data_IF_938051719178
#
_entry.id   IF_938051719178
#
_cell.length_a   1.000
_cell.length_b   1.000
_cell.length_c   1.000
_cell.angle_alpha   90.00
_cell.angle_beta   90.00
_cell.angle_gamma   90.00
#
_symmetry.space_group_name_H-M   'P 1'
#
loop_
_entity.id
_entity.type
_entity.pdbx_description
1 polymer ?
#
# COMPACT_ATOMS: atom_id res chain seq x y z
N UNK A 1 4.79 23.45 -9.61
CA UNK A 1 4.68 23.49 -8.83
C UNK A 1 5.89 22.03 -8.49
N UNK A 2 7.17 22.16 -8.20
CA UNK A 2 8.62 21.70 -7.49
C UNK A 2 8.24 20.49 -6.98
N UNK A 3 7.34 20.52 -5.60
CA UNK A 3 7.15 19.29 -5.03
C UNK A 3 5.68 18.72 -5.16
N UNK A 4 5.79 17.03 -4.68
CA UNK A 4 4.96 16.02 -4.42
C UNK A 4 3.90 16.58 -4.00
N UNK A 5 2.38 16.40 -4.59
CA UNK A 5 1.34 17.58 -3.57
C UNK A 5 0.55 16.47 -3.43
N UNK A 6 -0.17 16.29 -2.14
CA UNK A 6 -1.36 15.32 -1.99
C UNK A 6 -2.33 16.33 -1.22
N UNK A 7 -3.35 16.26 -2.28
CA UNK A 7 -4.30 17.59 -2.06
C UNK A 7 -5.87 16.77 -1.32
N UNK A 8 -6.35 17.78 -0.32
CA UNK A 8 -7.69 17.23 -0.35
C UNK A 8 -8.83 18.47 -0.56
N UNK A 9 -9.34 17.99 -1.46
CA UNK A 9 -10.43 19.37 -2.34
C UNK A 9 -11.46 19.22 -1.16
N UNK A 10 -11.98 20.65 -1.22
CA UNK A 10 -13.52 21.23 -0.50
C UNK A 10 -14.55 20.18 -1.57
N UNK A 11 -15.22 19.75 -0.71
CA UNK A 11 -16.54 19.15 -1.21
C UNK A 11 -16.55 17.60 -0.83
N UNK A 12 -15.72 17.11 -0.54
CA UNK A 12 -14.95 15.61 -0.61
C UNK A 12 -14.46 15.26 1.04
N UNK A 13 -14.78 14.24 1.48
CA UNK A 13 -14.13 13.65 2.79
C UNK A 13 -12.95 13.94 3.25
N UNK A 14 -13.09 14.75 4.75
CA UNK A 14 -11.71 14.58 4.98
C UNK A 14 -11.05 13.11 5.62
N UNK A 15 -10.65 12.22 5.00
CA UNK A 15 -10.09 10.74 5.56
C UNK A 15 -8.48 11.30 6.81
N UNK A 16 -8.15 10.65 7.79
CA UNK A 16 -6.74 10.56 8.02
C UNK A 16 -6.05 9.66 7.89
N UNK A 17 -6.53 8.53 6.94
CA UNK A 17 -6.57 7.23 5.95
C UNK A 17 -5.38 7.50 4.80
N UNK A 18 -6.24 8.43 4.06
CA UNK A 18 -6.25 8.62 2.60
C UNK A 18 -5.91 9.96 2.52
N UNK A 19 -5.64 10.15 0.83
CA UNK A 19 -5.62 11.40 0.69
C UNK A 19 -6.39 11.33 -1.13
N UNK A 20 -7.21 12.51 -1.64
CA UNK A 20 -8.14 12.39 -2.84
C UNK A 20 -7.24 12.78 -4.12
N UNK A 21 -5.84 13.75 -4.05
CA UNK A 21 -5.35 14.15 -5.55
C UNK A 21 -4.09 13.81 -5.02
N UNK A 22 -3.56 13.35 -6.00
CA UNK A 22 -1.97 13.42 -6.17
C UNK A 22 -1.27 14.03 -7.39
N UNK A 23 -0.20 15.76 -6.96
CA UNK A 23 0.48 15.98 -8.34
C UNK A 23 1.85 15.72 -7.91
N UNK A 24 2.15 14.78 -9.08
CA UNK A 24 3.77 14.72 -9.16
C UNK A 24 4.45 15.56 -10.75
N UNK A 25 5.32 16.72 -9.74
CA UNK A 25 5.63 17.23 -10.72
C UNK A 25 6.54 17.41 -11.79
N UNK A 26 7.08 17.98 -12.50
CA UNK A 26 8.01 17.82 -13.70
C UNK A 26 9.34 17.46 -12.66
N UNK A 27 10.32 16.32 -13.63
CA UNK A 27 11.62 16.43 -12.70
C UNK A 27 11.69 15.04 -11.43
N UNK A 28 10.41 14.75 -10.90
CA UNK A 28 10.16 13.61 -9.87
C UNK A 28 10.54 12.42 -10.81
N UNK A 29 11.46 11.58 -9.82
CA UNK A 29 11.38 10.37 -10.91
C UNK A 29 10.30 9.27 -9.77
N UNK A 30 9.07 8.80 -10.88
CA UNK A 30 7.79 7.51 -10.37
C UNK A 30 8.60 6.02 -9.99
N UNK A 31 7.97 5.57 -9.43
CA UNK A 31 8.34 4.62 -8.88
C UNK A 31 7.28 3.38 -8.87
N UNK A 32 7.12 2.50 -9.96
CA UNK A 32 6.09 1.52 -9.78
C UNK A 32 6.07 -0.41 -9.03
N UNK A 33 5.68 -0.17 -8.14
CA UNK A 33 5.84 -1.38 -7.31
C UNK A 33 4.40 -2.47 -7.52
N UNK A 34 5.11 -3.52 -7.82
CA UNK A 34 4.26 -4.60 -8.26
C UNK A 34 3.51 -5.02 -6.84
N UNK A 35 2.31 -5.82 -7.02
CA UNK A 35 1.99 -6.92 -5.98
C UNK A 35 2.53 -7.13 -4.52
N UNK A 36 2.08 -6.97 -3.48
CA UNK A 36 3.07 -7.84 -2.64
C UNK A 36 2.01 -8.35 -1.94
N UNK A 37 1.85 -9.79 -1.93
CA UNK A 37 1.78 -10.22 -0.64
C UNK A 37 2.05 -10.99 0.27
N UNK A 38 1.50 -11.90 1.13
CA UNK A 38 2.92 -12.34 2.42
C UNK A 38 3.57 -13.53 2.18
N UNK A 39 3.90 -13.63 1.35
CA UNK A 39 5.12 -14.52 0.44
C UNK A 39 6.33 -14.08 0.92
N UNK A 40 7.23 -14.56 1.28
CA UNK A 40 8.56 -14.51 1.54
C UNK A 40 10.03 -14.87 0.74
N UNK A 41 10.68 -14.58 0.95
CA UNK A 41 12.37 -14.71 0.20
C UNK A 41 12.35 -15.89 -0.35
N UNK A 42 11.92 -16.74 0.12
CA UNK A 42 11.82 -18.37 0.22
C UNK A 42 10.95 -18.87 -0.77
N UNK A 43 10.28 -17.83 -1.37
CA UNK A 43 8.53 -17.87 -2.04
C UNK A 43 7.35 -18.84 -1.02
N UNK A 44 7.61 -18.95 0.53
CA UNK A 44 7.03 -19.40 1.32
C UNK A 44 5.46 -18.60 1.59
N UNK A 45 4.27 -18.94 1.59
CA UNK A 45 2.96 -17.88 2.34
C UNK A 45 3.96 -18.21 3.81
N UNK A 46 3.56 -17.00 4.54
CA UNK A 46 3.62 -16.14 5.72
C UNK A 46 2.59 -16.26 6.49
N UNK A 47 1.65 -16.35 7.72
CA UNK A 47 0.85 -15.85 8.40
C UNK A 47 -0.84 -16.70 8.20
N UNK A 48 -0.81 -18.31 7.53
CA UNK A 48 -1.49 -19.14 6.94
C UNK A 48 -2.99 -18.20 6.95
N UNK A 49 -3.64 -18.58 7.63
CA UNK A 49 -5.23 -17.73 8.07
C UNK A 49 -5.25 -16.45 8.80
N UNK A 50 -4.04 -16.05 9.62
CA UNK A 50 -4.06 -14.77 9.92
C UNK A 50 -3.97 -14.27 9.24
N UNK A 51 -5.05 -13.09 8.78
CA UNK A 51 -5.04 -11.60 8.25
C UNK A 51 -3.87 -10.63 8.76
N UNK A 52 -4.27 -10.45 10.13
CA UNK A 52 -3.26 -9.55 10.74
C UNK A 52 -1.72 -9.81 10.33
N UNK A 53 -1.33 -10.73 10.46
CA UNK A 53 0.26 -11.46 10.71
C UNK A 53 0.31 -11.53 9.02
N UNK A 54 -0.58 -11.88 8.20
CA UNK A 54 -0.42 -11.92 6.44
C UNK A 54 -0.31 -10.19 6.16
N UNK A 55 -0.65 -9.05 6.79
CA UNK A 55 -0.71 -8.12 6.43
C UNK A 55 0.36 -7.38 7.02
N UNK A 56 1.44 -8.30 8.07
CA UNK A 56 2.32 -7.21 9.16
C UNK A 56 3.77 -7.89 7.79
N UNK A 57 3.53 -9.08 6.72
CA UNK A 57 4.17 -9.27 5.82
C UNK A 57 4.13 -8.27 4.95
N UNK A 58 2.95 -8.71 4.03
CA UNK A 58 2.83 -7.89 2.53
C UNK A 58 3.39 -6.43 2.64
N UNK A 59 2.99 -5.63 4.01
CA UNK A 59 3.83 -4.57 4.29
C UNK A 59 5.26 -4.54 4.42
N UNK A 60 5.88 -5.26 4.92
CA UNK A 60 7.24 -5.77 5.17
C UNK A 60 7.92 -5.75 3.61
N UNK A 61 7.18 -6.03 2.55
CA UNK A 61 7.44 -6.87 1.41
C UNK A 61 7.22 -5.30 0.86
N UNK A 62 6.08 -4.41 0.82
CA UNK A 62 6.33 -3.18 0.29
C UNK A 62 7.51 -2.43 0.67
N UNK A 63 7.97 -2.30 1.80
CA UNK A 63 8.96 -1.38 2.35
C UNK A 63 10.15 -2.04 1.87
N UNK A 64 10.61 -3.05 1.74
CA UNK A 64 11.40 -3.90 0.77
C UNK A 64 11.66 -3.53 -0.55
N UNK A 65 10.70 -3.75 -1.26
CA UNK A 65 10.59 -2.70 -3.14
C UNK A 65 10.55 -1.38 -3.02
N UNK A 66 9.82 -1.01 -2.04
CA UNK A 66 10.40 0.95 -1.98
C UNK A 66 11.44 1.10 -1.64
N UNK A 67 11.96 0.95 -1.23
CA UNK A 67 13.35 0.96 -0.86
C UNK A 67 14.47 0.44 -2.13
N UNK A 68 14.49 -0.44 -2.57
CA UNK A 68 14.74 -1.06 -3.94
C UNK A 68 14.76 0.54 -4.78
N UNK A 69 13.81 0.97 -4.76
CA UNK A 69 13.90 2.20 -5.88
C UNK A 69 14.09 3.53 -5.24
N UNK A 70 14.89 3.77 -3.86
CA UNK A 70 15.15 4.84 -2.87
C UNK A 70 13.99 5.33 -2.62
N UNK A 71 13.07 4.71 -2.09
CA UNK A 71 11.77 5.46 -2.01
C UNK A 71 11.53 4.92 -0.02
N UNK A 72 10.66 4.98 0.71
CA UNK A 72 9.70 4.85 1.78
C UNK A 72 8.57 5.34 1.68
N UNK A 73 7.45 4.74 2.88
CA UNK A 73 6.60 4.95 2.92
C UNK A 73 5.85 6.06 2.88
N UNK A 74 6.14 6.88 3.20
CA UNK A 74 6.20 8.68 3.12
C UNK A 74 6.40 9.08 1.29
N UNK A 75 6.50 8.52 0.65
CA UNK A 75 6.72 8.95 -0.73
C UNK A 75 5.74 8.16 -1.64
N UNK A 76 4.89 7.33 -0.74
CA UNK A 76 3.74 6.70 -1.23
C UNK A 76 2.92 7.66 -1.76
N UNK A 77 2.77 7.93 -3.26
CA UNK A 77 1.61 8.44 -4.15
C UNK A 77 0.43 8.33 -4.20
N UNK A 78 0.10 6.47 -4.44
CA UNK A 78 -1.02 5.56 -4.31
C UNK A 78 -1.14 4.22 -3.68
N UNK A 79 -1.98 3.83 -3.44
CA UNK A 79 -1.88 2.08 -2.90
C UNK A 79 -3.00 1.97 -3.45
N UNK A 80 -2.99 0.68 -3.81
CA UNK A 80 -4.32 -0.51 -3.98
C UNK A 80 -3.85 -1.95 -3.51
N UNK A 81 -5.43 -1.51 -2.43
CA UNK A 81 -5.33 -2.89 -1.50
C UNK A 81 -6.36 -3.80 -2.40
N UNK A 82 -6.25 -5.24 -2.56
CA UNK A 82 -6.61 -6.44 -2.93
C UNK A 82 -7.43 -7.11 -1.90
N UNK A 83 -7.93 -7.51 -1.21
CA UNK A 83 -8.93 -8.17 0.18
C UNK A 83 -9.84 -8.95 -0.83
N UNK A 84 -9.15 -10.46 -0.19
CA UNK A 84 -10.31 -11.49 -0.46
C UNK A 84 -11.26 -11.71 0.13
N UNK A 85 -12.74 -12.19 -0.39
CA UNK A 85 -13.89 -11.77 0.40
C UNK A 85 -13.74 -12.77 1.64
N UNK A 86 -15.04 -12.23 2.60
CA UNK A 86 -14.66 -12.31 4.07
C UNK A 86 -13.34 -12.40 4.84
N UNK A 87 -12.23 -11.66 4.54
CA UNK A 87 -11.22 -10.95 5.63
C UNK A 87 -11.55 -9.55 6.37
N UNK A 88 -11.88 -9.79 7.70
CA UNK A 88 -11.84 -9.35 8.59
C UNK A 88 -10.90 -8.02 8.76
N UNK A 89 -11.94 -6.66 8.13
CA UNK A 89 -10.93 -5.32 8.12
C UNK A 89 -9.84 -5.33 9.78
N UNK A 90 -11.20 -5.42 10.52
CA UNK A 90 -10.40 -4.99 11.70
C UNK A 90 -8.95 -5.75 12.27
N UNK A 91 -8.92 -6.91 11.29
CA UNK A 91 -7.17 -6.83 11.69
C UNK A 91 -6.48 -6.89 10.65
N UNK A 92 -6.61 -6.39 9.43
CA UNK A 92 -6.02 -5.79 8.76
C UNK A 92 -5.49 -4.19 8.47
N UNK A 93 -6.85 -3.40 8.25
CA UNK A 93 -6.67 -2.04 9.10
C UNK A 93 -5.20 -1.77 9.38
N UNK A 94 -5.79 -1.60 11.11
CA UNK A 94 -4.61 -1.32 12.29
C UNK A 94 -3.28 -1.40 11.84
N UNK A 95 -2.98 -2.08 11.56
CA UNK A 95 -1.29 -2.89 11.17
C UNK A 95 -1.10 -2.46 9.73
N UNK A 96 -2.11 -2.62 8.66
CA UNK A 96 -1.53 -1.90 7.38
C UNK A 96 -0.99 -0.11 7.76
N UNK A 97 -2.17 0.33 8.66
CA UNK A 97 -2.02 2.18 9.00
C UNK A 97 -0.39 1.98 9.99
N UNK A 98 -0.13 1.25 10.85
CA UNK A 98 0.59 1.15 11.85
C UNK A 98 1.91 1.24 10.52
N UNK A 99 1.98 0.21 9.71
CA UNK A 99 2.75 0.25 8.80
C UNK A 99 3.31 1.46 8.05
N UNK A 100 1.94 2.28 7.31
CA UNK A 100 2.07 3.73 6.64
C UNK A 100 2.61 4.40 7.88
N UNK A 101 2.87 4.46 9.06
CA UNK A 101 3.53 5.13 9.81
C UNK A 101 3.48 7.02 9.72
N UNK A 102 1.34 7.13 9.29
CA UNK A 102 1.10 7.88 9.14
C UNK A 102 0.79 9.02 7.54
N UNK A 103 1.56 7.88 6.75
CA UNK A 103 1.46 8.51 4.95
C UNK A 103 0.05 8.03 4.57
N UNK A 104 -0.32 9.31 3.92
CA UNK A 104 -1.61 9.12 3.52
C UNK A 104 -1.59 9.06 1.68
N UNK A 105 -1.15 8.67 1.16
CA UNK A 105 -1.55 8.20 -0.05
C UNK A 105 -2.83 8.10 -0.77
N UNK A 106 -2.85 8.39 -1.98
CA UNK A 106 -4.29 7.81 -2.41
C UNK A 106 -4.21 6.10 -2.46
N UNK A 107 -5.53 6.19 -1.65
CA UNK A 107 -6.12 4.10 -1.55
C UNK A 107 -7.11 4.12 -2.66
N UNK A 108 -7.23 2.69 -3.40
CA UNK A 108 -8.22 1.75 -3.47
C UNK A 108 -8.29 0.69 -3.19
N UNK A 109 -9.21 0.08 -2.60
CA UNK A 109 -9.33 -0.83 -1.42
C UNK A 109 -10.54 -1.67 -2.69
N UNK A 110 -10.47 -2.85 -2.63
CA UNK A 110 -11.10 -4.16 -3.53
C UNK A 110 -11.90 -5.17 -2.64
N UNK A 111 -12.35 -5.92 -2.25
CA UNK A 111 -13.38 -7.12 -2.44
C UNK A 111 -12.99 -8.29 -3.37
N UNK A 112 -11.99 -8.86 -3.31
CA UNK A 112 -12.01 -9.83 -4.60
C UNK A 112 -12.58 -11.21 -4.09
N UNK A 113 -12.37 -11.73 -5.05
CA UNK A 113 -13.17 -13.63 -4.90
C UNK A 113 -11.52 -14.83 -4.22
N UNK A 114 -10.45 -14.00 -5.10
CA UNK A 114 -9.00 -14.63 -4.45
C UNK A 114 -8.11 -14.02 -4.94
N UNK A 115 -6.99 -14.13 -4.74
CA UNK A 115 -5.60 -13.81 -5.15
C UNK A 115 -5.01 -14.99 -6.34
N UNK A 116 -4.21 -14.31 -6.99
CA UNK A 116 -3.17 -15.61 -7.80
C UNK A 116 -2.49 -16.61 -6.87
N UNK A 117 -1.65 -16.17 -5.77
CA UNK A 117 -0.89 -16.80 -4.87
C UNK A 117 -1.89 -17.61 -3.96
N UNK A 118 -1.92 -19.08 -4.06
CA UNK A 118 -2.96 -19.76 -3.15
C UNK A 118 -2.89 -19.17 -1.37
N UNK A 119 -3.80 -18.92 -0.91
CA UNK A 119 -4.06 -18.60 0.19
C UNK A 119 -3.25 -17.32 0.81
N UNK A 120 -3.16 -16.45 0.03
CA UNK A 120 -2.97 -15.10 0.09
C UNK A 120 -4.26 -14.31 0.63
N UNK A 121 -4.34 -13.57 1.50
CA UNK A 121 -5.79 -13.44 2.08
C UNK A 121 -5.41 -11.50 1.81
N UNK A 122 -4.98 -10.68 1.12
CA UNK A 122 -4.62 -9.67 0.93
C UNK A 122 -3.33 -9.64 -0.08
N UNK A 123 -3.40 -8.77 -0.83
CA UNK A 123 -2.33 -7.99 -1.97
C UNK A 123 -2.33 -6.75 -1.94
N UNK A 124 -0.98 -5.86 -2.16
CA UNK A 124 -0.81 -4.63 -2.19
C UNK A 124 0.07 -4.02 -3.38
N UNK A 125 -0.25 -3.37 -3.99
CA UNK A 125 0.86 -2.89 -4.73
C UNK A 125 0.59 -1.12 -5.15
N UNK A 126 1.53 -0.08 -5.25
CA UNK A 126 1.77 0.93 -4.88
C UNK A 126 2.22 1.61 -6.61
N UNK A 127 2.25 2.79 -6.10
CA UNK A 127 2.89 3.95 -6.69
C UNK A 127 3.79 4.97 -6.00
N UNK A 128 4.82 5.22 -6.08
CA UNK A 128 6.08 6.42 -5.04
C UNK A 128 6.42 7.39 -6.46
N UNK A 129 6.55 7.98 -5.20
CA UNK A 129 7.78 9.34 -6.53
C UNK A 129 8.77 9.92 -5.63
N UNK A 130 9.81 10.26 -5.64
CA UNK A 130 11.04 11.45 -5.65
C UNK A 130 11.22 12.66 -5.79
N UNK A 131 11.56 13.35 -5.49
CA UNK A 131 12.54 14.65 -6.11
C UNK A 131 13.66 14.36 -6.19
N UNK A 132 14.45 14.45 -6.76
CA UNK A 132 16.09 14.06 -6.80
C UNK A 132 16.88 15.64 -6.96
#
# INVERSE_FOLDING_TARGET
>A
MTEISLLRPAGLVHSPAFTHVAVVPPGATTIYVGGQNAVDAEGCLVGGDDAAAQTERVMANLQVALAAGGATVHDLVAVTLLLVHGVDLAQVYPVAAAALAGATPLVTAVRVVDLAVAGALLEVSAVAAVVR
#
